data_IF_176701507741
#
_entry.id   IF_176701507741
#
_cell.length_a   1.000
_cell.length_b   1.000
_cell.length_c   1.000
_cell.angle_alpha   90.00
_cell.angle_beta   90.00
_cell.angle_gamma   90.00
#
_symmetry.space_group_name_H-M   'P 1'
#
loop_
_entity.id
_entity.type
_entity.pdbx_description
1 polymer ?
#
# COMPACT_ATOMS: atom_id res chain seq x y z
N UNK A 1 -17.76 -17.63 13.39
CA UNK A 1 -17.45 -16.39 12.68
C UNK A 1 -15.98 -16.51 12.89
N UNK A 2 -15.33 -16.34 14.00
CA UNK A 2 -13.71 -16.11 14.49
C UNK A 2 -13.10 -17.81 13.52
N UNK A 3 -13.71 -18.56 13.73
CA UNK A 3 -12.96 -20.04 12.82
C UNK A 3 -13.04 -19.71 11.68
N UNK A 4 -14.06 -19.72 10.97
CA UNK A 4 -14.19 -18.94 9.82
C UNK A 4 -13.41 -17.59 9.10
N UNK A 5 -13.08 -16.89 9.94
CA UNK A 5 -12.20 -15.35 9.67
C UNK A 5 -10.41 -16.58 9.57
N UNK A 6 -10.08 -17.48 10.22
CA UNK A 6 -9.00 -17.93 9.84
C UNK A 6 -8.63 -18.77 9.37
N UNK A 7 -9.78 -19.25 8.46
CA UNK A 7 -10.43 -20.58 6.95
C UNK A 7 -9.96 -20.20 5.76
N UNK A 8 -8.60 -20.96 5.45
CA UNK A 8 -8.32 -20.50 3.77
C UNK A 8 -9.12 -20.98 2.96
N UNK A 9 -9.77 -20.14 1.97
CA UNK A 9 -10.18 -21.20 1.07
C UNK A 9 -9.66 -22.79 0.48
N UNK A 10 -8.57 -22.88 0.24
CA UNK A 10 -8.17 -24.15 0.90
C UNK A 10 -8.78 -25.67 1.37
N UNK A 11 -9.04 -24.94 2.57
CA UNK A 11 -9.80 -26.05 3.09
C UNK A 11 -11.00 -26.74 2.45
N UNK A 12 -11.55 -26.10 1.44
CA UNK A 12 -12.64 -26.81 1.28
C UNK A 12 -14.10 -26.77 1.62
N UNK A 13 -14.24 -25.58 2.83
CA UNK A 13 -15.06 -25.52 4.20
C UNK A 13 -15.71 -24.38 3.50
N UNK A 14 -17.59 -24.56 3.75
CA UNK A 14 -18.02 -23.64 3.42
C UNK A 14 -18.07 -22.10 4.08
N UNK A 15 -17.55 -22.37 4.83
CA UNK A 15 -17.54 -20.84 5.61
C UNK A 15 -15.83 -20.86 5.37
N UNK A 16 -15.54 -19.75 4.97
CA UNK A 16 -13.96 -19.13 4.96
C UNK A 16 -13.75 -17.71 5.52
N UNK A 17 -12.63 -17.28 5.00
CA UNK A 17 -12.38 -15.85 5.64
C UNK A 17 -13.25 -14.59 4.48
N UNK A 18 -13.35 -15.32 2.85
CA UNK A 18 -13.42 -14.29 2.14
C UNK A 18 -14.52 -13.46 2.30
N UNK A 19 -15.79 -13.60 2.71
CA UNK A 19 -16.67 -12.63 2.98
C UNK A 19 -16.47 -11.77 4.16
N UNK A 20 -15.87 -12.28 5.17
CA UNK A 20 -15.10 -11.07 6.16
C UNK A 20 -14.15 -10.32 5.75
N UNK A 21 -13.16 -10.85 4.98
CA UNK A 21 -12.10 -9.53 4.61
C UNK A 21 -13.23 -9.15 3.99
N UNK A 22 -13.76 -9.20 2.82
CA UNK A 22 -14.80 -8.17 1.76
C UNK A 22 -15.00 -6.86 2.92
N UNK A 23 -15.56 -7.25 4.01
CA UNK A 23 -16.30 -6.55 4.80
C UNK A 23 -15.40 -5.95 5.65
N UNK A 24 -13.97 -6.44 6.18
CA UNK A 24 -12.83 -5.79 6.97
C UNK A 24 -11.93 -4.85 6.69
N UNK A 25 -11.91 -5.12 5.36
CA UNK A 25 -10.64 -4.02 4.21
C UNK A 25 -12.10 -2.99 4.65
N UNK A 26 -13.11 -2.58 4.02
CA UNK A 26 -13.81 -1.54 4.24
C UNK A 26 -14.16 -0.75 5.90
N UNK A 27 -13.72 -1.80 6.64
CA UNK A 27 -13.90 -0.92 8.28
C UNK A 27 -12.13 -0.54 8.31
N UNK A 28 -11.35 -1.15 8.04
CA UNK A 28 -9.82 -0.81 8.29
C UNK A 28 -9.87 0.77 7.22
N UNK A 29 -10.16 0.44 5.99
CA UNK A 29 -10.51 1.64 5.00
C UNK A 29 -10.58 3.01 6.03
N UNK A 30 -11.70 2.38 6.64
CA UNK A 30 -13.00 4.14 7.25
C UNK A 30 -11.92 4.43 8.69
N UNK A 31 -11.46 3.31 9.33
CA UNK A 31 -10.79 3.53 10.66
C UNK A 31 -9.44 4.45 10.40
N UNK A 32 -9.15 3.91 8.89
CA UNK A 32 -7.26 4.65 8.85
C UNK A 32 -7.73 6.15 7.98
N UNK A 33 -8.33 5.96 7.55
CA UNK A 33 -9.35 7.50 6.60
C UNK A 33 -9.65 8.48 7.51
N UNK A 34 -10.20 8.32 8.87
CA UNK A 34 -10.71 9.02 10.21
C UNK A 34 -9.57 9.22 10.70
N UNK A 35 -8.50 8.60 10.63
CA UNK A 35 -7.56 8.39 11.57
C UNK A 35 -6.36 9.95 10.61
N UNK A 36 -6.39 9.48 9.85
CA UNK A 36 -5.70 10.33 8.36
C UNK A 36 -6.24 11.90 8.35
N UNK A 37 -7.77 12.18 8.49
CA UNK A 37 -8.38 13.13 8.32
C UNK A 37 -8.37 14.08 9.29
N UNK A 38 -7.93 13.17 11.01
CA UNK A 38 -8.20 14.01 12.35
C UNK A 38 -6.73 14.20 12.35
N UNK A 39 -5.77 13.91 11.98
CA UNK A 39 -4.37 13.90 12.31
C UNK A 39 -3.57 14.63 11.28
N UNK A 40 -3.89 15.22 9.86
CA UNK A 40 -3.30 15.48 9.01
C UNK A 40 -4.06 16.52 8.20
N UNK A 41 -3.31 18.08 8.10
CA UNK A 41 -3.57 19.09 6.96
C UNK A 41 -3.59 19.30 6.19
N UNK A 42 -3.10 17.55 5.34
CA UNK A 42 -2.35 17.52 4.53
C UNK A 42 -3.61 17.38 2.90
N UNK A 43 -3.62 17.56 1.47
CA UNK A 43 -4.45 17.71 0.47
C UNK A 43 -5.36 16.07 0.23
N UNK A 44 -6.30 16.33 -0.69
CA UNK A 44 -7.02 15.08 -0.43
C UNK A 44 -6.41 13.91 -1.00
N UNK A 45 -5.32 14.25 -2.33
CA UNK A 45 -4.47 13.37 -3.10
C UNK A 45 -3.11 12.91 -2.08
N UNK A 46 -2.74 13.25 -1.06
CA UNK A 46 -1.45 13.07 0.05
C UNK A 46 -2.72 12.45 1.20
N UNK A 47 -3.19 12.65 1.08
CA UNK A 47 -4.44 11.80 2.60
C UNK A 47 -4.36 10.27 1.73
N UNK A 48 -4.87 10.09 0.50
CA UNK A 48 -5.44 9.06 -0.25
C UNK A 48 -4.53 8.05 -0.61
N UNK A 49 -3.15 8.57 -0.37
CA UNK A 49 -1.74 8.18 -0.80
C UNK A 49 -1.58 7.61 0.30
N UNK A 50 -1.27 8.14 1.59
CA UNK A 50 -1.14 7.35 2.97
C UNK A 50 -2.06 6.42 2.90
N UNK A 51 -3.46 6.46 2.86
CA UNK A 51 -4.74 5.28 2.98
C UNK A 51 -4.32 4.24 2.11
N UNK A 52 -3.96 4.12 1.09
CA UNK A 52 -3.77 3.46 0.17
C UNK A 52 -2.25 2.43 0.84
N UNK A 53 -1.37 2.99 1.09
CA UNK A 53 -0.37 2.69 1.74
C UNK A 53 -0.67 2.13 3.04
N UNK A 54 -1.42 2.28 4.05
CA UNK A 54 -1.49 1.58 5.33
C UNK A 54 -2.42 0.63 5.05
N UNK A 55 -3.40 0.81 4.34
CA UNK A 55 -4.35 -0.44 3.74
C UNK A 55 -3.96 -1.78 2.58
N UNK A 56 -2.31 -1.48 2.13
CA UNK A 56 -2.22 -2.58 1.24
C UNK A 56 -1.60 -3.39 2.01
N UNK A 57 -2.17 -4.32 1.08
CA UNK A 57 -2.00 -6.00 1.70
C UNK A 57 -0.74 -6.45 2.57
N UNK A 58 0.30 -5.93 2.00
CA UNK A 58 1.80 -5.55 2.20
C UNK A 58 1.29 -5.30 3.98
N UNK A 59 1.28 -4.43 4.39
CA UNK A 59 1.03 -3.43 5.03
C UNK A 59 0.05 -4.53 6.47
N UNK A 60 -1.01 -4.75 5.82
CA UNK A 60 -2.11 -5.92 6.43
C UNK A 60 -0.97 -7.24 6.81
N UNK A 61 -0.39 -7.92 5.85
CA UNK A 61 0.80 -8.86 6.03
C UNK A 61 1.68 -8.53 7.16
N UNK A 62 2.38 -7.48 7.17
CA UNK A 62 3.19 -7.11 8.00
C UNK A 62 2.72 -6.98 9.13
N UNK A 63 1.89 -6.63 9.81
CA UNK A 63 0.89 -6.14 10.74
C UNK A 63 0.46 -7.91 11.35
N UNK A 64 -0.16 -8.57 10.45
CA UNK A 64 -0.17 -9.80 10.59
C UNK A 64 1.01 -10.47 11.27
N UNK A 65 2.12 -10.57 10.76
CA UNK A 65 3.12 -11.15 10.99
C UNK A 65 3.60 -10.95 12.24
N UNK A 66 3.51 -9.46 12.64
CA UNK A 66 3.84 -8.91 13.93
C UNK A 66 3.10 -9.63 15.40
N UNK A 67 1.45 -9.73 15.01
CA UNK A 67 0.87 -10.71 16.00
C UNK A 67 0.81 -12.03 16.17
N UNK A 68 1.81 -12.39 15.09
CA UNK A 68 2.10 -14.23 15.01
C UNK A 68 0.76 -15.11 13.87
N UNK A 69 -0.04 -14.10 13.11
CA UNK A 69 -1.06 -14.66 12.60
C UNK A 69 -1.00 -16.17 12.26
N UNK A 70 -0.15 -16.08 11.10
CA UNK A 70 0.56 -17.18 10.23
C UNK A 70 0.48 -18.46 10.75
N UNK A 71 0.66 -18.75 12.27
CA UNK A 71 0.62 -20.09 12.95
C UNK A 71 -1.06 -20.31 13.47
N UNK A 72 -1.97 -19.20 13.56
CA UNK A 72 -3.96 -19.47 13.53
C UNK A 72 -3.89 -19.80 12.21
N UNK A 73 -3.80 -19.51 11.29
CA UNK A 73 -4.63 -20.07 10.28
C UNK A 73 -4.63 -21.20 9.53
N UNK A 74 -5.49 -21.52 9.10
CA UNK A 74 -5.90 -22.83 8.94
C UNK A 74 -6.06 -23.09 7.42
N UNK A 75 -4.96 -23.67 7.12
CA UNK A 75 -4.65 -24.01 5.67
C UNK A 75 -4.46 -25.29 5.27
N UNK A 76 -5.03 -25.35 3.88
CA UNK A 76 -4.17 -27.30 3.43
C UNK A 76 -3.18 -27.65 3.49
N UNK A 77 -2.68 -28.39 3.72
CA UNK A 77 -1.48 -29.44 3.46
C UNK A 77 -0.54 -28.98 2.19
N UNK A 78 -1.30 -29.02 0.86
CA UNK A 78 -0.99 -28.73 -0.23
C UNK A 78 -0.53 -27.23 -0.13
N UNK A 79 -1.56 -26.29 0.03
CA UNK A 79 -1.18 -24.46 -0.04
C UNK A 79 -0.30 -24.49 1.06
N UNK A 80 -0.10 -25.12 2.52
CA UNK A 80 1.07 -24.92 2.93
C UNK A 80 2.61 -25.18 2.43
N UNK A 81 2.54 -26.27 1.80
CA UNK A 81 3.99 -26.94 0.97
C UNK A 81 4.10 -25.58 -0.01
N UNK A 82 3.09 -25.28 -0.55
CA UNK A 82 3.56 -23.99 -1.28
C UNK A 82 3.91 -22.83 -1.07
N UNK A 83 3.86 -22.60 0.04
CA UNK A 83 4.43 -21.18 1.15
C UNK A 83 3.12 -20.05 1.45
N UNK A 84 2.08 -21.23 1.58
CA UNK A 84 1.17 -20.35 1.86
C UNK A 84 1.03 -19.83 3.70
N UNK A 85 2.12 -20.06 4.33
CA UNK A 85 2.25 -19.87 5.55
C UNK A 85 2.48 -18.37 5.63
N UNK A 86 3.36 -17.86 4.64
CA UNK A 86 4.68 -17.00 4.90
C UNK A 86 3.90 -15.84 3.82
N UNK A 87 2.59 -16.12 2.97
CA UNK A 87 2.02 -15.72 1.54
C UNK A 87 2.02 -14.17 2.18
N UNK A 88 1.89 -13.16 2.01
CA UNK A 88 1.48 -12.12 1.76
C UNK A 88 -0.51 -11.90 1.54
N UNK A 89 -0.48 -12.71 0.54
CA UNK A 89 -1.84 -12.75 -0.19
C UNK A 89 -2.46 -13.28 1.31
N UNK A 90 -2.13 -14.69 2.14
CA UNK A 90 -3.04 -15.01 3.07
C UNK A 90 -3.39 -14.11 3.85
N UNK A 91 -1.74 -13.74 4.12
CA UNK A 91 -1.75 -13.37 5.75
C UNK A 91 -2.43 -12.07 5.53
N UNK A 92 -2.54 -10.82 4.67
CA UNK A 92 -3.34 -9.74 4.23
C UNK A 92 -4.80 -10.02 4.60
N UNK A 93 -5.29 -11.10 3.41
CA UNK A 93 -6.67 -11.39 3.59
C UNK A 93 -7.06 -11.49 4.89
N UNK A 94 -6.52 -12.73 5.43
CA UNK A 94 -6.84 -12.90 7.02
C UNK A 94 -6.97 -11.77 8.20
N UNK A 95 -6.05 -11.23 8.37
CA UNK A 95 -6.13 -9.79 8.61
C UNK A 95 -7.23 -8.88 8.60
N UNK A 96 -7.60 -8.65 7.66
CA UNK A 96 -8.56 -8.05 7.09
C UNK A 96 -9.70 -8.45 7.90
N UNK A 97 -10.07 -10.25 7.41
CA UNK A 97 -10.85 -10.88 7.73
C UNK A 97 -11.23 -10.53 9.19
N UNK A 98 -10.19 -11.14 9.86
CA UNK A 98 -10.53 -10.97 11.26
C UNK A 98 -10.86 -9.42 11.77
N UNK A 99 -10.52 -8.07 11.39
CA UNK A 99 -11.28 -6.67 11.69
C UNK A 99 -12.92 -6.97 11.26
N UNK A 100 -12.95 -8.02 10.13
CA UNK A 100 -14.34 -7.81 9.48
C UNK A 100 -15.38 -8.68 10.88
N UNK A 101 -14.41 -9.95 11.59
CA UNK A 101 -15.09 -10.45 12.42
C UNK A 101 -15.27 -9.46 13.87
N UNK A 102 -13.81 -8.86 14.11
CA UNK A 102 -14.31 -7.96 15.33
C UNK A 102 -15.63 -7.13 15.48
N UNK A 103 -15.63 -6.56 13.66
CA UNK A 103 -16.36 -5.23 13.76
C UNK A 103 -18.38 -6.26 14.06
N UNK A 104 -18.37 -7.27 13.24
CA UNK A 104 -19.23 -7.83 13.46
C UNK A 104 -19.78 -8.54 15.09
N UNK A 105 -18.96 -8.69 15.79
CA UNK A 105 -18.60 -9.03 17.18
C UNK A 105 -18.31 -7.31 18.20
N UNK A 106 -18.61 -6.33 18.06
CA UNK A 106 -17.85 -5.81 18.98
C UNK A 106 -18.32 -4.34 18.50
N UNK A 107 -18.69 -3.88 16.74
CA UNK A 107 -19.05 -2.12 16.39
C UNK A 107 -18.02 -1.75 15.92
N UNK A 108 -18.27 -0.87 15.04
CA UNK A 108 -16.82 0.26 14.55
C UNK A 108 -15.87 0.70 15.65
N UNK A 109 -16.82 0.88 16.61
CA UNK A 109 -15.57 2.16 17.34
C UNK A 109 -14.56 1.07 18.02
N UNK A 110 -14.89 0.29 18.47
CA UNK A 110 -14.44 -0.89 19.60
C UNK A 110 -12.75 -1.64 18.23
N UNK A 111 -13.34 -1.73 17.18
CA UNK A 111 -12.98 -2.29 15.95
C UNK A 111 -11.87 -1.38 15.11
N UNK A 112 -12.29 -0.01 15.39
CA UNK A 112 -11.32 1.82 15.12
C UNK A 112 -10.28 1.25 16.02
N UNK A 113 -10.50 1.42 17.13
CA UNK A 113 -9.48 1.44 18.39
C UNK A 113 -8.29 0.12 18.68
N UNK A 114 -8.45 -0.74 18.21
CA UNK A 114 -7.92 -1.83 18.16
C UNK A 114 -7.24 -1.79 16.85
N UNK A 115 -7.61 -1.52 15.67
CA UNK A 115 -6.94 -0.99 14.28
C UNK A 115 -5.72 -0.13 14.79
N UNK A 116 -6.28 1.01 15.52
CA UNK A 116 -5.29 2.05 15.67
C UNK A 116 -4.00 1.58 16.51
N UNK A 117 -4.46 0.38 17.59
CA UNK A 117 -3.21 0.02 18.32
C UNK A 117 -2.60 -0.67 17.12
N UNK A 118 -3.26 -1.48 16.39
CA UNK A 118 -2.57 -2.54 15.63
C UNK A 118 -1.27 -1.61 14.66
N UNK A 119 -2.21 -0.63 14.04
CA UNK A 119 -1.66 0.13 13.10
C UNK A 119 0.02 1.07 13.68
N UNK A 120 -0.25 1.30 14.93
CA UNK A 120 0.54 2.09 15.51
C UNK A 120 1.93 2.36 15.12
N UNK A 121 2.40 1.01 14.64
CA UNK A 121 4.31 1.39 13.97
C UNK A 121 3.75 2.28 13.15
N UNK A 122 3.51 1.72 11.95
CA UNK A 122 2.57 2.23 10.55
C UNK A 122 2.29 3.99 10.51
N UNK A 123 1.93 3.89 11.82
CA UNK A 123 0.83 5.64 11.83
C UNK A 123 2.38 6.45 12.19
N UNK A 124 2.43 5.83 12.88
CA UNK A 124 3.98 6.76 13.40
C UNK A 124 5.12 6.54 12.63
N UNK A 125 5.18 5.23 12.07
CA UNK A 125 6.70 5.70 11.40
C UNK A 125 6.57 6.79 9.90
N UNK A 126 5.59 7.22 9.95
CA UNK A 126 4.98 7.96 8.40
C UNK A 126 5.37 7.00 7.20
N UNK A 127 4.32 5.99 7.17
CA UNK A 127 4.37 5.18 6.40
C UNK A 127 3.45 5.76 5.08
N UNK A 128 3.77 5.83 4.14
CA UNK A 128 3.29 6.42 3.06
C UNK A 128 3.72 8.10 3.23
N UNK A 129 4.46 8.23 4.37
CA UNK A 129 4.84 10.00 4.37
C UNK A 129 5.86 10.26 3.05
N UNK A 130 6.74 8.86 2.13
CA UNK A 130 7.61 9.48 1.33
C UNK A 130 6.63 10.21 0.01
N UNK A 131 6.78 11.38 0.06
CA UNK A 131 5.87 12.29 -1.20
C UNK A 131 6.28 11.46 -2.50
N UNK A 132 5.03 11.16 -3.00
CA UNK A 132 5.58 10.49 -4.27
C UNK A 132 6.37 11.32 -4.71
N UNK A 133 7.23 10.58 -5.68
CA UNK A 133 8.49 11.74 -6.04
C UNK A 133 8.17 12.65 -7.07
N UNK A 134 7.06 12.88 -8.11
CA UNK A 134 6.55 13.39 -8.94
C UNK A 134 5.94 14.54 -8.31
N UNK A 135 5.63 14.03 -7.10
CA UNK A 135 4.75 15.12 -6.37
C UNK A 135 5.95 16.11 -5.71
N UNK A 136 6.36 15.69 -5.03
CA UNK A 136 7.63 15.91 -4.55
C UNK A 136 8.35 16.96 -5.19
N UNK A 137 8.92 16.70 -6.35
CA UNK A 137 9.39 17.20 -7.22
C UNK A 137 8.50 18.43 -8.20
N UNK A 138 7.45 18.61 -8.29
CA UNK A 138 6.52 19.80 -8.52
C UNK A 138 6.03 20.35 -7.59
N UNK A 139 5.97 20.15 -6.19
CA UNK A 139 6.35 21.08 -5.09
C UNK A 139 7.03 21.90 -5.22
N UNK A 140 8.53 21.25 -5.31
CA UNK A 140 9.82 21.85 -5.07
C UNK A 140 9.75 22.55 -6.56
N UNK A 141 9.42 22.10 -7.19
CA UNK A 141 9.83 23.18 -8.49
C UNK A 141 8.75 24.33 -8.35
N UNK A 142 7.16 24.43 -7.96
CA UNK A 142 6.86 25.55 -7.46
C UNK A 142 6.98 26.37 -6.39
N UNK A 143 7.86 25.65 -5.15
CA UNK A 143 8.30 26.49 -4.07
C UNK A 143 9.42 27.15 -4.91
N UNK A 144 10.41 27.06 -6.00
CA UNK A 144 11.33 27.67 -6.40
C UNK A 144 10.89 28.48 -7.30
N UNK A 145 9.54 28.87 -7.72
CA UNK A 145 9.11 29.72 -8.72
C UNK A 145 9.44 29.19 -9.97
N UNK A 146 9.51 27.57 -9.94
CA UNK A 146 9.84 27.29 -11.79
C UNK A 146 8.64 26.70 -12.44
N UNK A 147 8.85 26.22 -13.93
CA UNK A 147 8.05 26.23 -14.28
C UNK A 147 7.60 23.99 -13.41
N UNK A 148 6.22 23.43 -14.40
CA UNK A 148 6.42 22.21 -13.37
C UNK A 148 7.00 21.60 -14.17
N UNK A 149 7.50 20.19 -13.61
CA UNK A 149 8.15 19.25 -14.65
C UNK A 149 7.47 18.79 -15.61
N UNK A 150 8.07 18.27 -16.66
CA UNK A 150 7.93 18.20 -18.07
C UNK A 150 8.66 16.34 -17.74
N UNK A 151 7.48 15.56 -18.44
CA UNK A 151 8.01 14.18 -18.29
C UNK A 151 8.07 13.79 -19.98
N UNK A 152 8.96 13.25 -20.44
CA UNK A 152 8.66 12.46 -22.24
C UNK A 152 9.45 11.14 -21.89
N UNK A 153 8.98 9.92 -22.30
CA UNK A 153 9.62 8.83 -23.05
C UNK A 153 10.28 9.15 -23.84
N UNK A 154 11.93 9.06 -23.76
CA UNK A 154 12.54 9.26 -24.50
C UNK A 154 13.58 7.58 -25.51
N UNK A 155 13.22 6.60 -25.02
CA UNK A 155 13.35 4.97 -25.08
C UNK A 155 12.09 3.75 -24.71
N UNK A 156 11.90 2.96 -25.34
CA UNK A 156 11.19 1.75 -25.46
C UNK A 156 11.87 0.75 -25.69
N UNK A 157 12.41 -0.33 -24.78
CA UNK A 157 13.36 -1.47 -25.57
C UNK A 157 12.78 -2.69 -24.69
N UNK A 158 12.98 -4.23 -25.43
CA UNK A 158 12.39 -5.21 -24.74
C UNK A 158 11.41 -5.73 -25.58
N UNK A 159 10.68 -7.28 -25.43
CA UNK A 159 9.44 -7.81 -26.21
C UNK A 159 8.55 -7.09 -24.66
N UNK A 160 7.33 -7.49 -24.97
CA UNK A 160 6.38 -6.71 -23.89
C UNK A 160 5.84 -7.25 -23.01
N UNK A 161 6.19 -8.72 -22.94
CA UNK A 161 6.37 -9.18 -21.30
C UNK A 161 7.80 -8.82 -20.77
N UNK A 162 8.61 -7.95 -20.84
CA UNK A 162 9.97 -7.31 -20.70
C UNK A 162 10.37 -5.95 -20.84
N UNK A 163 9.25 -5.32 -21.27
CA UNK A 163 9.35 -4.16 -21.64
C UNK A 163 10.00 -2.92 -20.79
N UNK A 164 10.64 -2.42 -21.37
CA UNK A 164 11.73 -1.15 -20.73
C UNK A 164 11.17 0.14 -20.95
N UNK A 165 10.80 0.73 -20.05
CA UNK A 165 10.71 2.28 -20.84
C UNK A 165 11.82 3.56 -19.58
N UNK A 166 12.70 4.34 -20.77
CA UNK A 166 13.34 5.28 -20.63
C UNK A 166 12.42 6.59 -20.31
N UNK A 167 12.21 6.83 -19.07
CA UNK A 167 11.85 8.60 -19.20
C UNK A 167 12.56 9.58 -18.78
N UNK A 168 12.60 10.40 -19.29
CA UNK A 168 13.26 11.95 -19.29
C UNK A 168 12.06 12.79 -18.06
N UNK A 169 12.84 13.63 -17.16
CA UNK A 169 12.17 14.21 -16.41
C UNK A 169 12.78 15.75 -16.62
N UNK A 170 12.18 16.58 -16.94
CA UNK A 170 12.73 18.14 -17.05
C UNK A 170 12.25 19.42 -16.60
N UNK A 171 12.94 20.42 -15.62
CA UNK A 171 12.44 21.18 -15.11
C UNK A 171 13.26 22.30 -16.07
N UNK A 172 12.66 23.69 -16.42
CA UNK A 172 13.06 24.53 -17.09
C UNK A 172 13.57 25.42 -16.45
N UNK A 173 14.92 25.69 -16.74
CA UNK A 173 16.31 26.44 -16.00
C UNK A 173 16.62 26.15 -14.67
N UNK A 174 16.62 24.79 -14.42
CA UNK A 174 17.12 23.84 -13.75
C UNK A 174 17.90 22.37 -14.27
N UNK A 175 17.44 21.73 -14.88
CA UNK A 175 17.84 20.31 -15.87
C UNK A 175 17.44 19.09 -16.59
N UNK A 176 18.26 18.58 -16.06
CA UNK A 176 16.67 17.27 -16.75
C UNK A 176 17.67 15.79 -16.35
N UNK A 177 17.21 14.71 -15.55
CA UNK A 177 17.12 13.55 -15.52
C UNK A 177 16.74 12.30 -15.70
N UNK A 178 16.73 11.40 -16.26
CA UNK A 178 16.44 10.25 -16.69
C UNK A 178 16.55 8.66 -15.56
N UNK A 179 15.28 8.11 -16.22
CA UNK A 179 15.54 6.82 -15.56
C UNK A 179 14.70 5.31 -16.42
N UNK A 180 14.79 4.44 -16.29
CA UNK A 180 14.24 3.09 -16.96
C UNK A 180 13.73 2.05 -15.85
N UNK A 181 12.46 1.38 -16.18
CA UNK A 181 11.87 0.94 -15.20
C UNK A 181 10.81 0.07 -16.53
N UNK A 182 10.26 -0.88 -15.66
CA UNK A 182 9.25 -1.99 -16.48
C UNK A 182 7.83 -1.54 -17.08
N UNK A 183 7.49 -0.14 -16.01
CA UNK A 183 6.54 0.80 -16.52
C UNK A 183 6.33 1.99 -16.99
N UNK A 184 5.75 2.67 -17.49
CA UNK A 184 5.97 4.23 -17.75
C UNK A 184 5.97 4.88 -16.68
N UNK A 185 5.05 4.67 -15.84
CA UNK A 185 4.51 5.21 -14.67
C UNK A 185 5.70 5.08 -13.31
N UNK A 186 6.88 3.99 -13.29
CA UNK A 186 7.75 3.55 -12.17
C UNK A 186 8.66 4.54 -13.30
N UNK A 187 9.18 4.80 -14.40
CA UNK A 187 10.03 4.88 -14.95
C UNK A 187 9.63 6.39 -15.03
N UNK A 188 8.79 6.97 -14.93
CA UNK A 188 8.37 8.72 -14.31
C UNK A 188 8.61 9.05 -13.34
N UNK A 189 8.54 7.70 -12.25
CA UNK A 189 8.49 8.01 -10.43
C UNK A 189 10.19 8.11 -10.01
N UNK A 190 10.69 7.14 -10.92
CA UNK A 190 12.41 6.66 -10.76
C UNK A 190 13.26 8.21 -11.53
N UNK A 191 12.67 8.63 -12.37
CA UNK A 191 13.38 9.61 -12.94
C UNK A 191 13.06 11.05 -11.88
N UNK A 192 12.29 11.40 -11.67
CA UNK A 192 11.76 12.46 -10.53
C UNK A 192 12.72 12.40 -9.71
N UNK A 193 13.27 10.81 -8.68
CA UNK A 193 13.91 10.90 -7.69
C UNK A 193 15.60 11.03 -8.12
N UNK A 194 15.84 10.70 -9.04
CA UNK A 194 17.17 10.60 -9.96
C UNK A 194 17.29 12.27 -10.13
N UNK A 195 16.45 13.22 -10.37
CA UNK A 195 16.04 14.66 -10.72
C UNK A 195 16.18 15.22 -9.35
N UNK A 196 15.86 15.02 -8.02
CA UNK A 196 15.81 15.76 -7.06
C UNK A 196 17.20 15.15 -6.45
N UNK A 197 17.37 13.74 -6.71
CA UNK A 197 18.55 13.78 -5.84
C UNK A 197 20.22 14.44 -6.60
N UNK A 198 19.81 15.17 -7.78
CA UNK A 198 20.74 15.84 -8.37
C UNK A 198 20.91 17.23 -8.51
N UNK A 199 19.12 17.56 -7.80
CA UNK A 199 18.83 19.28 -8.07
C UNK A 199 17.85 19.61 -7.33
N UNK A 200 17.58 18.77 -6.23
CA UNK A 200 16.58 19.24 -5.31
C UNK A 200 17.04 19.80 -4.14
#
# INVERSE_FOLDING_TARGET
MWVAALTHGSMGETANYERLEFLGDRVLGLAIADWLFSHSDAAEGQLSQRLNAMVSRAMCATIARGIGLADHIRISKQALSDGGRDSDNILGDVMESLLGAHFLANGFAATRDLIRELWRPALESGAGLAKHPKSALQEWAAGNQRKPPEYEVVDRSGPDHAARFTVRVRVHKVGEAEATASSKQEAEKEAAKVFMSKFG
#
